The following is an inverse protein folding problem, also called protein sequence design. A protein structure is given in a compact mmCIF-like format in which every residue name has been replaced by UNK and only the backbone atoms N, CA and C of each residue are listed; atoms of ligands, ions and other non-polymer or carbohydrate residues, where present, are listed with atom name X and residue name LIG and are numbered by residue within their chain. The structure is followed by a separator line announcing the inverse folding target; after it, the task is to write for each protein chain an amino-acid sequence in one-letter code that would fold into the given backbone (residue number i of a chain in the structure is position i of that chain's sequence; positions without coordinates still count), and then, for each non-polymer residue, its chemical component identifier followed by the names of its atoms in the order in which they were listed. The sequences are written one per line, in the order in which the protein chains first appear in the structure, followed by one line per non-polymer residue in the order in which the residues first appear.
data_IF_515724190143
#
_entry.id   IF_515724190143
#
_cell.length_a   1.000
_cell.length_b   1.000
_cell.length_c   1.000
_cell.angle_alpha   90.00
_cell.angle_beta   90.00
_cell.angle_gamma   90.00
#
_symmetry.space_group_name_H-M   'P 1'
#
loop_
_entity.id
_entity.type
_entity.pdbx_description
1 polymer ?
#
# COMPACT_ATOMS: atom_id res chain seq x y z
N UNK A 1 -7.13 -21.01 -1.55
CA UNK A 1 -6.91 -19.19 -2.25
C UNK A 1 -5.35 -18.88 -1.75
N UNK A 2 -4.88 -17.79 -2.90
CA UNK A 2 -3.36 -17.32 -2.32
C UNK A 2 -3.76 -16.08 -1.65
N UNK A 3 -3.05 -15.94 -0.30
CA UNK A 3 -2.66 -14.66 -0.22
C UNK A 3 -1.88 -13.67 -0.41
N UNK A 4 -1.61 -12.61 -1.09
CA UNK A 4 -0.94 -11.64 -1.33
C UNK A 4 -0.89 -10.85 -0.30
N UNK A 5 0.85 -10.36 -0.26
CA UNK A 5 1.35 -9.76 0.88
C UNK A 5 1.37 -8.73 0.21
N UNK A 6 0.90 -7.18 -0.06
CA UNK A 6 1.36 -6.24 -0.89
C UNK A 6 1.59 -4.76 0.63
N UNK A 7 3.14 -3.90 0.23
CA UNK A 7 3.33 -3.28 0.71
C UNK A 7 2.92 -1.61 -0.25
N UNK A 8 2.40 -1.22 -0.01
CA UNK A 8 1.51 0.49 -0.06
C UNK A 8 2.13 1.09 0.31
N UNK A 9 3.36 2.33 -0.97
CA UNK A 9 3.53 3.14 -0.51
C UNK A 9 2.71 4.65 -1.52
N UNK A 10 2.05 4.87 -0.70
CA UNK A 10 1.49 6.28 -1.47
C UNK A 10 2.03 7.63 -1.49
N UNK A 11 3.89 7.27 -1.28
CA UNK A 11 4.59 8.54 -1.48
C UNK A 11 3.56 9.93 -1.58
N UNK A 12 4.41 10.86 -2.26
CA UNK A 12 3.88 12.55 -2.30
C UNK A 12 2.84 12.94 -3.52
N UNK A 13 2.74 14.41 -3.07
CA UNK A 13 1.86 15.27 -4.36
C UNK A 13 0.26 14.29 -4.16
N UNK A 14 0.25 13.79 -5.52
CA UNK A 14 -1.26 13.07 -5.96
C UNK A 14 -0.77 11.58 -5.51
N UNK A 15 0.24 10.90 -5.28
CA UNK A 15 -0.13 9.39 -5.06
C UNK A 15 -0.64 9.07 -3.98
N UNK A 16 -1.12 9.81 -2.47
CA UNK A 16 -2.19 9.26 -1.90
C UNK A 16 -3.78 9.17 -2.52
N UNK A 17 -4.31 10.07 -3.00
CA UNK A 17 -4.95 10.62 -4.00
C UNK A 17 -5.55 8.59 -4.99
N UNK A 18 -4.11 8.84 -5.74
CA UNK A 18 -4.69 7.90 -6.44
C UNK A 18 -4.04 6.44 -6.23
N UNK A 19 -3.71 6.18 -4.92
CA UNK A 19 -3.24 5.03 -4.14
C UNK A 19 -4.90 4.37 -3.43
N UNK A 20 -5.17 5.61 -2.93
CA UNK A 20 -6.67 5.20 -2.33
C UNK A 20 -7.77 5.09 -3.01
N UNK A 21 -7.65 5.04 -4.44
CA UNK A 21 -8.33 4.57 -5.44
C UNK A 21 -8.33 3.07 -6.03
N UNK A 22 -6.76 2.61 -6.32
CA UNK A 22 -6.31 1.53 -6.20
C UNK A 22 -6.71 0.65 -5.17
N UNK A 23 -6.66 0.70 -4.12
CA UNK A 23 -7.18 0.27 -2.83
C UNK A 23 -8.69 -0.62 -2.86
N UNK A 24 -9.33 0.62 -3.78
CA UNK A 24 -10.67 0.70 -4.06
C UNK A 24 -11.19 -0.47 -4.84
N UNK A 25 -10.39 -0.80 -6.20
CA UNK A 25 -10.63 -1.71 -7.14
C UNK A 25 -9.65 -3.04 -6.62
N UNK A 26 -8.63 -3.28 -5.97
CA UNK A 26 -8.58 -4.49 -5.22
C UNK A 26 -9.16 -5.25 -4.32
N UNK A 27 -9.88 -4.36 -3.40
CA UNK A 27 -11.45 -4.68 -2.52
C UNK A 27 -12.20 -5.32 -3.54
N UNK A 28 -12.99 -4.16 -4.50
CA UNK A 28 -13.53 -4.93 -5.09
C UNK A 28 -13.14 -6.25 -5.81
N UNK A 29 -11.71 -6.52 -6.57
CA UNK A 29 -11.63 -7.53 -6.98
C UNK A 29 -12.10 -8.61 -5.98
N UNK A 30 -10.92 -8.27 -4.38
CA UNK A 30 -11.63 -9.95 -3.75
C UNK A 30 -12.52 -9.93 -3.45
N UNK A 31 -13.55 -8.95 -3.56
CA UNK A 31 -15.05 -9.28 -3.17
C UNK A 31 -16.01 -10.23 -4.25
N UNK A 32 -15.36 -9.50 -5.69
CA UNK A 32 -16.25 -10.10 -6.93
C UNK A 32 -15.48 -10.99 -7.53
N UNK A 33 -14.49 -11.71 -7.06
CA UNK A 33 -13.37 -12.73 -8.03
C UNK A 33 -12.79 -13.48 -6.77
N UNK A 34 -13.62 -14.45 -6.75
CA UNK A 34 -12.90 -15.82 -5.26
C UNK A 34 -11.70 -16.54 -6.21
N UNK A 35 -11.43 -16.55 -7.57
CA UNK A 35 -10.38 -16.85 -7.94
C UNK A 35 -9.19 -16.11 -7.56
N UNK A 36 -9.22 -14.62 -7.13
CA UNK A 36 -8.10 -13.79 -6.98
C UNK A 36 -7.19 -13.80 -5.90
N UNK A 37 -8.58 -14.17 -4.92
CA UNK A 37 -7.61 -14.49 -3.74
C UNK A 37 -7.69 -13.64 -2.56
N UNK A 38 -6.88 -12.95 -1.80
CA UNK A 38 -6.76 -12.53 -0.73
C UNK A 38 -5.78 -11.46 -0.59
N UNK A 39 -6.42 -10.10 -0.29
CA UNK A 39 -5.33 -8.58 -0.37
C UNK A 39 -4.52 -8.65 0.74
N UNK A 40 -3.49 -8.62 2.04
CA UNK A 40 -3.10 -8.24 2.80
C UNK A 40 -1.96 -7.19 2.28
N UNK A 41 -2.56 -6.15 2.48
CA UNK A 41 -2.42 -4.07 2.42
C UNK A 41 -1.41 -4.09 3.57
N UNK A 42 -0.16 -3.47 3.39
CA UNK A 42 0.55 -2.96 4.69
C UNK A 42 0.92 -1.23 4.09
N UNK A 43 0.45 -0.32 4.73
CA UNK A 43 0.84 0.75 4.60
C UNK A 43 1.91 1.68 5.03
N UNK A 44 2.83 1.99 4.11
CA UNK A 44 4.37 2.24 4.87
C UNK A 44 4.82 3.85 4.16
N UNK A 45 5.52 4.61 4.35
CA UNK A 45 5.56 5.77 4.64
C UNK A 45 7.04 5.63 3.45
N UNK A 46 7.18 6.41 2.26
CA UNK A 46 8.25 6.61 1.64
C UNK A 46 8.23 8.18 1.20
N UNK A 47 9.49 8.19 1.12
CA UNK A 47 9.74 9.79 -0.17
C UNK A 47 9.57 10.85 0.73
N UNK A 48 8.80 12.28 0.29
CA UNK A 48 9.32 13.26 1.27
C UNK A 48 8.18 13.46 2.29
N UNK A 49 7.00 12.60 2.61
CA UNK A 49 5.98 12.56 3.87
C UNK A 49 6.56 11.75 4.55
N UNK A 50 7.62 10.81 4.39
CA UNK A 50 8.12 10.38 5.53
C UNK A 50 9.45 11.20 6.27
N UNK A 51 9.88 12.22 5.65
CA UNK A 51 10.89 13.22 6.36
C UNK A 51 9.81 14.02 7.13
N UNK A 52 9.03 14.74 6.55
CA UNK A 52 7.66 15.48 6.90
C UNK A 52 7.34 15.20 8.09
N UNK A 53 7.17 13.69 8.18
CA UNK A 53 6.50 13.31 9.35
C UNK A 53 7.44 12.84 10.52
N UNK A 54 8.96 12.77 10.25
CA UNK A 54 10.25 13.15 11.22
C UNK A 54 10.16 11.55 11.22
N UNK A 55 10.27 10.52 10.18
CA UNK A 55 10.10 9.19 10.10
C UNK A 55 11.71 9.23 9.31
N UNK A 56 12.50 9.12 9.57
CA UNK A 56 13.82 8.93 8.75
C UNK A 56 13.61 7.17 7.89
N UNK A 57 13.84 7.16 6.87
CA UNK A 57 13.99 5.99 6.10
C UNK A 57 14.65 4.45 6.30
N UNK A 58 15.13 5.09 7.30
CA UNK A 58 15.77 4.01 8.04
C UNK A 58 14.86 3.18 9.43
N UNK A 59 14.16 2.24 8.99
CA UNK A 59 13.34 0.91 9.17
C UNK A 59 11.85 1.07 9.20
N UNK A 60 11.00 -0.48 9.59
CA UNK A 60 11.14 -1.63 8.93
C UNK A 60 10.65 -1.24 7.29
N UNK A 61 10.35 0.24 7.17
CA UNK A 61 10.56 0.24 5.21
C UNK A 61 11.10 -0.32 4.36
N UNK A 62 12.29 -0.24 5.02
CA UNK A 62 14.07 -1.07 3.88
C UNK A 62 14.11 -2.54 3.94
N UNK A 63 13.03 -3.33 5.06
CA UNK A 63 13.18 -4.66 5.24
C UNK A 63 11.73 -5.23 4.61
N UNK A 64 11.87 -5.36 3.59
CA UNK A 64 10.91 -5.50 2.11
C UNK A 64 11.12 -6.46 1.68
#
# INVERSE_FOLDING_TARGET
MATHNIVVFAGDHCGPEVVAEAVKVLKTIESGSPSAGKFNLQDHLLGGVSLLRSRPLLNPTTAL
#
